data_IF_667979806061
#
_entry.id   IF_667979806061
#
_cell.length_a   1.000
_cell.length_b   1.000
_cell.length_c   1.000
_cell.angle_alpha   90.00
_cell.angle_beta   90.00
_cell.angle_gamma   90.00
#
_symmetry.space_group_name_H-M   'P 1'
#
loop_
_entity.id
_entity.type
_entity.pdbx_description
1 polymer ?
#
# COMPACT_ATOMS: atom_id res chain seq x y z
N UNK A 1 -17.17 -6.28 -1.77
CA UNK A 1 -15.73 -6.30 -1.72
C UNK A 1 -15.05 -5.14 -2.91
N UNK A 2 -14.84 -3.70 -2.36
CA UNK A 2 -14.61 -3.04 -3.24
C UNK A 2 -13.45 -3.20 -4.01
N UNK A 3 -12.13 -4.01 -3.72
CA UNK A 3 -11.69 -4.51 -4.44
C UNK A 3 -11.38 -5.20 -5.59
N UNK A 4 -12.35 -5.87 -5.83
CA UNK A 4 -13.09 -6.82 -6.83
C UNK A 4 -13.37 -6.02 -8.02
N UNK A 5 -13.81 -4.60 -7.94
CA UNK A 5 -13.96 -3.60 -9.14
C UNK A 5 -12.87 -3.72 -10.06
N UNK A 6 -13.21 -3.62 -11.35
CA UNK A 6 -11.62 -3.28 -12.19
C UNK A 6 -11.28 -1.85 -12.41
N UNK A 7 -12.22 -1.15 -12.07
CA UNK A 7 -12.47 0.27 -12.68
C UNK A 7 -11.82 0.98 -11.31
N UNK A 8 -11.34 0.27 -10.20
CA UNK A 8 -10.53 1.45 -9.10
C UNK A 8 -9.49 1.35 -9.61
N UNK A 9 -8.97 2.37 -9.39
CA UNK A 9 -7.29 2.72 -9.27
C UNK A 9 -6.86 2.40 -7.78
N UNK A 10 -5.97 1.68 -7.67
CA UNK A 10 -5.42 0.90 -6.94
C UNK A 10 -4.14 1.79 -6.16
N UNK A 11 -4.09 2.52 -6.86
CA UNK A 11 -2.66 3.38 -7.17
C UNK A 11 -3.11 4.97 -6.43
N UNK A 12 -4.08 5.02 -7.00
CA UNK A 12 -4.77 6.06 -6.40
C UNK A 12 -3.83 7.18 -5.24
N UNK A 13 -3.70 8.18 -5.99
CA UNK A 13 -2.83 9.05 -4.55
C UNK A 13 -3.76 10.36 -4.05
N UNK A 14 -3.84 10.47 -2.28
CA UNK A 14 -4.61 11.47 -1.73
C UNK A 14 -4.40 12.78 -2.27
N UNK A 15 -4.13 13.83 -1.60
CA UNK A 15 -4.26 15.01 -1.15
C UNK A 15 -2.58 15.40 -0.86
N UNK A 16 -2.55 14.17 0.19
CA UNK A 16 -0.66 14.16 0.60
C UNK A 16 -0.01 13.42 -0.45
N UNK A 17 -0.66 12.72 -1.41
CA UNK A 17 0.20 11.71 -2.08
C UNK A 17 0.65 9.79 -1.36
N UNK A 18 -0.61 9.99 -0.68
CA UNK A 18 -0.54 8.90 0.20
C UNK A 18 -1.40 7.72 -0.89
N UNK A 19 -0.85 6.66 -0.94
CA UNK A 19 -1.88 5.15 -1.78
C UNK A 19 -2.47 4.46 -0.48
N UNK A 20 -3.39 3.53 -1.22
CA UNK A 20 -4.09 2.71 -0.08
C UNK A 20 -3.46 1.57 0.68
N UNK A 21 -2.13 1.45 0.16
CA UNK A 21 -1.08 0.74 0.45
C UNK A 21 -0.39 1.28 1.74
N UNK A 22 0.09 2.76 1.25
CA UNK A 22 0.94 3.16 2.73
C UNK A 22 -0.10 3.28 3.82
N UNK A 23 -1.22 3.22 3.54
CA UNK A 23 -2.59 3.30 5.07
C UNK A 23 -2.60 1.90 5.32
N UNK A 24 -2.66 0.75 4.33
CA UNK A 24 -2.57 -0.71 5.15
C UNK A 24 -0.90 -1.19 5.69
N UNK A 25 0.11 -0.59 5.53
CA UNK A 25 1.25 -0.46 6.09
C UNK A 25 1.47 0.21 6.90
N UNK A 26 0.74 1.53 7.00
CA UNK A 26 0.95 2.08 8.68
C UNK A 26 -0.02 1.86 9.75
N UNK A 27 -1.37 0.98 9.17
CA UNK A 27 -2.08 -0.21 9.95
C UNK A 27 -1.90 -1.20 10.48
N UNK A 28 -0.79 -1.84 10.13
CA UNK A 28 -0.10 -3.15 10.38
C UNK A 28 -1.09 -3.97 9.57
N UNK A 29 -1.64 -3.91 8.52
CA UNK A 29 -2.82 -4.14 8.26
C UNK A 29 -2.32 -5.81 6.68
N UNK A 30 -1.64 -6.20 7.46
CA UNK A 30 -0.84 -7.45 6.77
C UNK A 30 -1.90 -8.18 5.53
N UNK A 31 -3.32 -8.51 6.15
CA UNK A 31 -4.20 -8.83 5.12
C UNK A 31 -4.46 -8.31 4.03
N UNK A 32 -4.95 -6.93 4.29
CA UNK A 32 -5.05 -5.95 3.16
C UNK A 32 -3.59 -5.77 2.58
N UNK A 33 -3.00 -5.94 2.93
CA UNK A 33 -1.47 -5.53 2.20
C UNK A 33 -1.63 -6.80 0.83
N UNK A 34 -1.48 -7.56 1.49
CA UNK A 34 -1.55 -8.91 0.71
C UNK A 34 -2.52 -8.58 -0.51
N UNK A 35 -3.81 -8.83 -0.05
CA UNK A 35 -5.43 -8.02 -0.91
C UNK A 35 -4.76 -6.74 -1.99
N UNK A 36 -4.15 -6.20 -1.64
CA UNK A 36 -3.77 -4.96 -2.65
C UNK A 36 -2.86 -5.03 -3.09
N UNK A 37 -1.44 -6.39 -3.12
CA UNK A 37 -0.58 -6.53 -3.89
C UNK A 37 -1.00 -7.39 -4.83
N UNK A 38 -1.54 -8.23 -4.66
CA UNK A 38 -2.61 -9.46 -5.02
C UNK A 38 -3.69 -8.78 -6.09
N UNK A 39 -3.26 -7.29 -6.79
CA UNK A 39 -3.78 -6.73 -7.62
C UNK A 39 -3.38 -6.04 -8.73
N UNK A 40 -4.00 -6.67 -9.87
CA UNK A 40 -3.07 -5.84 -11.02
C UNK A 40 -2.71 -4.50 -11.47
N UNK A 41 -1.34 -4.40 -11.68
CA UNK A 41 -0.83 -2.93 -12.07
C UNK A 41 -0.85 -2.18 -10.46
N UNK A 42 -0.71 -2.59 -9.19
CA UNK A 42 -0.16 -2.19 -8.17
C UNK A 42 1.24 -1.50 -8.62
N UNK A 43 1.27 -1.29 -8.14
CA UNK A 43 2.52 -0.08 -7.95
C UNK A 43 3.36 0.23 -6.49
N UNK A 44 4.18 -0.62 -5.64
CA UNK A 44 4.83 -0.13 -4.78
C UNK A 44 5.77 0.71 -4.36
N UNK A 45 6.10 1.13 -5.70
CA UNK A 45 7.35 2.37 -5.53
C UNK A 45 6.57 3.95 -5.66
N UNK A 46 5.94 3.93 -5.88
CA UNK A 46 4.68 4.97 -5.11
C UNK A 46 5.63 5.88 -4.35
N UNK A 47 5.89 7.54 -4.53
CA UNK A 47 6.30 8.39 -3.34
C UNK A 47 5.12 9.12 -2.84
N UNK A 48 4.98 9.22 -1.99
CA UNK A 48 4.10 10.72 -1.33
C UNK A 48 4.64 12.16 -1.39
N UNK A 49 4.31 12.82 -0.85
CA UNK A 49 4.65 14.47 -1.08
C UNK A 49 6.07 14.52 -0.33
N UNK A 50 5.96 13.68 0.92
CA UNK A 50 7.54 13.64 1.58
C UNK A 50 8.84 12.95 1.23
N UNK A 51 8.66 11.90 -0.21
CA UNK A 51 9.37 11.13 -0.39
C UNK A 51 9.22 9.73 -0.23
N UNK A 52 8.28 9.59 0.71
CA UNK A 52 8.28 8.24 0.99
C UNK A 52 7.32 6.88 0.34
N UNK A 53 7.63 5.61 0.11
CA UNK A 53 6.89 4.67 0.20
C UNK A 53 6.49 3.60 0.71
N UNK A 54 5.24 3.16 0.47
CA UNK A 54 4.64 2.35 1.55
C UNK A 54 5.62 1.14 1.83
N UNK A 55 6.85 1.09 2.00
CA UNK A 55 8.01 0.28 3.23
C UNK A 55 8.20 1.38 4.01
N UNK A 56 7.91 2.72 3.79
CA UNK A 56 8.71 3.56 4.82
C UNK A 56 7.32 4.00 6.16
N UNK A 57 6.17 3.41 5.56
CA UNK A 57 4.87 3.52 6.43
C UNK A 57 5.14 2.32 7.40
N UNK A 58 5.71 1.26 7.09
CA UNK A 58 4.96 0.11 8.09
C UNK A 58 5.38 -0.12 8.94
N UNK A 59 4.38 -0.34 9.79
CA UNK A 59 4.81 -0.56 11.59
C UNK A 59 6.01 -1.13 11.94
N UNK A 60 7.38 -0.99 12.32
CA UNK A 60 8.08 -1.76 12.39
C UNK A 60 7.76 -2.89 13.37
N UNK A 61 6.67 -3.55 13.77
CA UNK A 61 6.35 -4.78 14.23
C UNK A 61 5.71 -5.40 13.34
N UNK A 62 5.81 -5.19 12.02
CA UNK A 62 5.25 -6.31 11.42
C UNK A 62 6.38 -6.89 9.48
N UNK A 63 6.82 -7.38 10.49
CA UNK A 63 8.04 -8.31 9.70
C UNK A 63 7.20 -8.67 8.19
N UNK A 64 6.86 -9.25 8.65
CA UNK A 64 5.77 -9.94 7.30
C UNK A 64 5.42 -9.02 6.39
N UNK A 65 4.96 -7.42 6.56
CA UNK A 65 4.41 -6.81 5.99
C UNK A 65 5.51 -6.46 5.06
N UNK A 66 6.98 -6.35 5.45
CA UNK A 66 7.94 -5.69 5.16
C UNK A 66 8.61 -6.46 4.33
N UNK A 67 8.81 -7.53 4.74
CA UNK A 67 9.01 -8.47 3.22
C UNK A 67 8.60 -8.61 2.58
N UNK A 68 6.84 -8.60 2.52
CA UNK A 68 6.38 -8.33 1.09
C UNK A 68 6.42 -7.07 0.61
N UNK A 69 7.07 -6.11 0.78
CA UNK A 69 8.00 -5.05 0.08
C UNK A 69 9.01 -4.26 -0.37
N UNK A 70 10.08 -5.34 -0.01
CA UNK A 70 11.61 -5.82 -0.24
C UNK A 70 11.35 -5.61 -2.13
#
# INVERSE_FOLDING_TARGET
MLLKEQHIDVNFQDKYGLTALMYACLGGYTEIVKLLLGRDGIDIHFKDKEGKMAYDWCDEMSEEVQELLE
#
